data_IF_032605672954
#
_entry.id   IF_032605672954
#
_cell.length_a   1.000
_cell.length_b   1.000
_cell.length_c   1.000
_cell.angle_alpha   90.00
_cell.angle_beta   90.00
_cell.angle_gamma   90.00
#
_symmetry.space_group_name_H-M   'P 1'
#
loop_
_entity.id
_entity.type
_entity.pdbx_description
1 polymer ?
#
# COMPACT_ATOMS: atom_id res chain seq x y z
N UNK A 1 -4.63 14.05 -29.39
CA UNK A 1 -3.65 12.90 -28.78
C UNK A 1 -4.11 11.73 -27.67
N UNK A 2 -4.38 10.44 -28.02
CA UNK A 2 -4.99 9.46 -27.64
C UNK A 2 -4.34 9.49 -25.73
N UNK A 3 -4.98 9.36 -25.25
CA UNK A 3 -4.46 9.27 -23.93
C UNK A 3 -4.10 7.67 -23.73
N UNK A 4 -2.92 7.60 -22.99
CA UNK A 4 -2.95 5.72 -23.28
C UNK A 4 -3.35 5.65 -21.67
N UNK A 5 -4.19 4.64 -22.35
CA UNK A 5 -4.92 4.03 -21.01
C UNK A 5 -3.97 2.95 -20.16
N UNK A 6 -3.82 3.93 -18.54
CA UNK A 6 -2.81 3.11 -17.67
C UNK A 6 -3.50 1.62 -16.95
N UNK A 7 -2.72 0.98 -17.23
CA UNK A 7 -2.64 -0.69 -16.48
C UNK A 7 -2.83 -0.84 -15.12
N UNK A 8 -3.87 -1.47 -14.48
CA UNK A 8 -4.55 -1.35 -13.10
C UNK A 8 -3.76 -3.37 -13.08
N UNK A 9 -2.82 -3.33 -12.37
CA UNK A 9 -2.97 -4.97 -11.71
C UNK A 9 -3.44 -5.47 -10.23
N UNK A 10 -3.80 -6.07 -9.95
CA UNK A 10 -4.10 -6.42 -8.28
C UNK A 10 -4.42 -7.74 -8.45
N UNK A 11 -3.37 -7.84 -7.10
CA UNK A 11 -2.92 -9.38 -6.53
C UNK A 11 -3.33 -9.36 -5.02
N UNK A 12 -4.22 -10.27 -5.04
CA UNK A 12 -5.06 -10.73 -3.54
C UNK A 12 -4.09 -11.98 -3.42
N UNK A 13 -3.66 -12.46 -2.12
CA UNK A 13 -2.52 -13.50 -1.72
C UNK A 13 -2.43 -13.30 0.09
N UNK A 14 -2.83 -14.39 0.59
CA UNK A 14 -2.34 -14.61 1.68
C UNK A 14 -0.82 -14.43 1.95
N UNK A 15 -0.66 -13.70 3.26
CA UNK A 15 0.67 -13.68 4.10
C UNK A 15 1.34 -14.58 3.70
N UNK A 16 3.21 -14.54 3.03
CA UNK A 16 3.83 -15.45 3.07
C UNK A 16 3.51 -16.35 1.46
N UNK A 17 2.76 -15.89 0.94
CA UNK A 17 2.27 -17.34 -0.65
C UNK A 17 3.66 -16.53 -1.62
N UNK A 18 4.75 -15.87 -1.62
CA UNK A 18 5.64 -15.43 -2.90
C UNK A 18 4.74 -14.49 -3.83
N UNK A 19 3.72 -14.28 -3.41
CA UNK A 19 3.23 -12.90 -4.13
C UNK A 19 3.74 -12.09 -4.34
N UNK A 20 4.24 -11.73 -3.38
CA UNK A 20 4.92 -10.03 -3.83
C UNK A 20 6.04 -10.00 -4.16
N UNK A 21 7.14 -10.89 -4.41
CA UNK A 21 7.91 -11.48 -5.35
C UNK A 21 7.68 -11.55 -6.78
N UNK A 22 6.39 -12.13 -7.45
CA UNK A 22 5.73 -11.85 -8.89
C UNK A 22 5.53 -10.78 -8.95
N UNK A 23 4.61 -10.39 -7.73
CA UNK A 23 4.15 -8.47 -8.33
C UNK A 23 5.17 -7.63 -8.65
N UNK A 24 6.37 -7.74 -7.65
CA UNK A 24 7.88 -6.88 -8.42
C UNK A 24 7.92 -6.95 -9.72
N UNK A 25 8.60 -8.43 -10.25
CA UNK A 25 8.26 -8.79 -11.41
C UNK A 25 7.40 -8.28 -12.46
N UNK A 26 6.19 -8.90 -12.38
CA UNK A 26 5.07 -7.78 -12.73
C UNK A 26 5.45 -6.18 -13.55
N UNK A 27 5.37 -5.83 -12.31
CA UNK A 27 5.34 -4.07 -12.61
C UNK A 27 6.98 -4.00 -13.43
N UNK A 28 7.84 -4.65 -12.61
CA UNK A 28 9.30 -4.41 -13.04
C UNK A 28 8.87 -4.46 -15.54
N UNK A 29 8.72 -5.47 -15.62
CA UNK A 29 8.73 -5.75 -16.54
C UNK A 29 7.39 -5.01 -17.47
N UNK A 30 6.63 -4.45 -17.01
CA UNK A 30 5.46 -3.73 -17.41
C UNK A 30 5.54 -2.25 -16.91
N UNK A 31 7.01 -1.50 -16.90
CA UNK A 31 6.49 -0.54 -16.04
C UNK A 31 5.60 0.11 -14.91
N UNK A 32 5.58 -0.68 -14.18
CA UNK A 32 4.23 -0.56 -13.42
C UNK A 32 4.53 0.49 -11.81
N UNK A 33 3.78 1.26 -11.29
CA UNK A 33 3.96 1.45 -9.86
C UNK A 33 3.46 0.17 -9.24
N UNK A 34 4.85 0.01 -8.24
CA UNK A 34 4.59 -1.57 -7.48
C UNK A 34 4.38 -0.31 -5.90
N UNK A 35 2.99 -0.89 -5.38
CA UNK A 35 2.70 -0.87 -3.76
C UNK A 35 2.65 -1.91 -3.56
N UNK A 36 3.08 -2.51 -2.05
CA UNK A 36 2.93 -3.60 -1.56
C UNK A 36 2.28 -2.99 -0.18
N UNK A 37 1.04 -3.11 -0.12
CA UNK A 37 -0.01 -2.28 1.07
C UNK A 37 0.05 -2.61 2.23
N UNK A 38 0.76 -3.97 2.38
CA UNK A 38 0.27 -4.23 3.62
C UNK A 38 1.90 -3.43 4.74
N UNK A 39 2.60 -3.05 3.88
CA UNK A 39 3.96 -1.70 4.47
C UNK A 39 3.60 -0.72 4.87
N UNK A 40 2.34 0.04 4.19
CA UNK A 40 1.54 0.91 4.74
C UNK A 40 1.30 0.61 6.58
N UNK A 41 0.90 -0.34 6.83
CA UNK A 41 0.26 -0.62 8.16
C UNK A 41 1.74 -0.60 9.15
N UNK A 42 2.45 -1.11 8.21
CA UNK A 42 3.72 -1.17 9.15
C UNK A 42 4.33 0.43 9.04
N UNK A 43 4.05 1.54 8.16
CA UNK A 43 4.45 2.34 8.81
C UNK A 43 3.78 3.00 9.78
N UNK A 44 2.44 2.52 10.07
CA UNK A 44 1.72 3.49 11.15
C UNK A 44 1.70 3.09 12.41
N UNK A 45 2.56 1.52 11.94
CA UNK A 45 2.84 0.96 13.06
C UNK A 45 4.09 1.28 14.03
N UNK A 46 5.19 1.47 12.88
CA UNK A 46 6.65 2.22 13.18
C UNK A 46 6.39 4.04 14.02
N UNK A 47 4.67 4.55 13.33
CA UNK A 47 4.83 5.87 13.70
C UNK A 47 4.28 5.56 15.54
N UNK A 48 3.56 4.71 15.68
CA UNK A 48 2.59 4.55 17.19
C UNK A 48 4.11 4.19 17.76
N UNK A 49 5.00 2.91 17.24
CA UNK A 49 6.05 2.82 18.83
C UNK A 49 7.12 3.97 18.48
N UNK A 50 6.99 4.77 18.09
CA UNK A 50 8.21 5.89 17.76
C UNK A 50 7.55 7.24 18.43
N UNK A 51 6.30 7.23 17.83
CA UNK A 51 5.49 8.26 19.04
C UNK A 51 4.21 8.14 19.69
N UNK A 52 4.03 7.55 20.55
CA UNK A 52 2.63 6.55 21.03
C UNK A 52 1.89 7.97 21.59
N UNK A 53 2.53 8.85 22.22
CA UNK A 53 1.42 9.81 22.63
C UNK A 53 1.00 10.76 21.88
N UNK A 54 0.94 10.99 20.26
CA UNK A 54 0.96 11.64 19.16
C UNK A 54 0.17 10.49 18.52
N UNK A 55 0.31 9.75 18.60
CA UNK A 55 -0.67 8.45 17.70
C UNK A 55 -2.19 8.24 18.31
N UNK A 56 -2.97 9.09 16.98
CA UNK A 56 -4.50 9.53 17.28
C UNK A 56 -4.85 9.42 15.28
N UNK A 57 -6.11 8.94 15.75
CA UNK A 57 -6.72 9.13 14.20
C UNK A 57 -6.46 10.79 13.30
N UNK A 58 -6.05 11.50 14.21
CA UNK A 58 -6.22 13.26 13.13
C UNK A 58 -4.82 12.91 12.71
N UNK A 59 -3.76 12.63 13.80
CA UNK A 59 -2.46 12.32 13.58
C UNK A 59 -1.83 11.32 12.38
N UNK A 60 -2.57 10.21 11.98
CA UNK A 60 -2.74 9.29 11.26
C UNK A 60 -3.18 9.59 10.16
N UNK A 61 -4.15 10.39 9.81
CA UNK A 61 -5.30 10.98 8.94
C UNK A 61 -3.50 11.96 8.08
N UNK A 62 -3.31 12.99 8.93
CA UNK A 62 -2.43 13.63 8.42
C UNK A 62 -0.97 12.79 7.54
N UNK A 63 -0.17 12.20 8.56
CA UNK A 63 0.99 10.93 8.26
C UNK A 63 0.43 10.40 6.82
N UNK A 64 -0.84 9.68 6.52
CA UNK A 64 -1.21 9.41 5.14
C UNK A 64 -0.76 10.34 4.22
N UNK A 65 -1.52 11.34 4.20
CA UNK A 65 -1.53 12.49 3.25
C UNK A 65 -0.09 12.99 2.72
N UNK A 66 1.13 12.45 3.61
CA UNK A 66 2.35 13.07 3.49
C UNK A 66 3.21 11.90 3.10
N UNK A 67 2.85 10.83 3.35
CA UNK A 67 3.08 9.41 3.17
C UNK A 67 3.94 9.39 1.51
N UNK A 68 4.93 9.07 1.35
CA UNK A 68 5.90 8.70 0.21
C UNK A 68 6.06 7.64 0.14
N UNK A 69 6.75 6.81 -1.20
CA UNK A 69 6.55 5.55 -1.43
C UNK A 69 7.79 5.22 -0.83
N UNK A 70 8.91 6.07 -0.29
CA UNK A 70 10.75 5.72 0.15
C UNK A 70 10.59 5.64 1.45
N UNK A 71 9.27 6.01 2.08
CA UNK A 71 8.97 5.74 3.17
C UNK A 71 8.53 4.56 3.68
N UNK A 72 8.35 3.40 2.58
CA UNK A 72 7.66 2.00 2.71
C UNK A 72 9.00 1.20 2.40
N UNK A 73 10.53 1.78 1.92
CA UNK A 73 11.68 0.93 1.88
C UNK A 73 12.02 1.12 2.87
N UNK A 74 11.91 1.60 4.16
CA UNK A 74 12.58 1.47 5.80
C UNK A 74 12.87 0.68 6.21
N UNK A 75 14.46 -0.47 6.29
CA UNK A 75 14.37 -1.38 6.93
C UNK A 75 13.71 -1.77 8.20
N UNK A 76 13.30 -0.23 8.94
CA UNK A 76 12.92 -0.73 10.31
C UNK A 76 11.31 -1.43 10.27
N UNK A 77 10.64 -1.27 9.14
CA UNK A 77 9.11 -1.95 8.96
C UNK A 77 9.16 -3.26 9.30
N UNK A 78 10.44 -3.80 8.47
CA UNK A 78 10.40 -5.47 8.82
C UNK A 78 10.76 -6.36 10.09
N UNK A 79 10.63 -5.22 11.06
CA UNK A 79 11.35 -5.94 12.60
C UNK A 79 9.88 -6.14 13.14
N UNK A 80 10.03 -7.74 14.24
CA UNK A 80 8.39 -8.26 14.57
C UNK A 80 7.57 -7.74 15.06
N UNK A 81 7.90 -6.78 16.08
CA UNK A 81 7.08 -5.86 17.13
C UNK A 81 6.44 -5.10 15.90
N UNK A 82 7.03 -4.39 14.99
CA UNK A 82 6.46 -3.93 13.53
C UNK A 82 5.15 -4.25 13.36
N UNK A 83 5.41 -5.56 12.98
CA UNK A 83 4.32 -6.35 12.15
C UNK A 83 3.46 -6.99 13.29
N UNK A 84 3.63 -7.10 14.45
CA UNK A 84 2.48 -7.32 15.50
C UNK A 84 1.89 -6.40 15.26
N UNK A 85 2.12 -4.96 15.80
CA UNK A 85 1.25 -3.79 16.20
C UNK A 85 0.58 -3.18 14.53
N UNK A 86 1.43 -3.38 12.93
CA UNK A 86 0.73 -3.44 11.92
C UNK A 86 -0.35 -4.34 12.04
N UNK A 87 -0.66 -5.64 12.44
CA UNK A 87 -1.66 -6.49 12.18
C UNK A 87 -2.94 -5.91 13.52
N UNK A 88 -2.34 -5.52 14.66
CA UNK A 88 -3.43 -4.72 15.40
C UNK A 88 -4.25 -3.69 14.60
N UNK A 89 -3.80 -2.78 14.27
CA UNK A 89 -4.12 -1.19 13.78
C UNK A 89 -4.72 -1.60 12.27
N UNK A 90 -4.16 -2.74 11.42
CA UNK A 90 -5.54 -3.21 10.32
C UNK A 90 -6.68 -3.77 10.95
N UNK A 91 -7.09 -3.62 12.33
CA UNK A 91 -8.08 -4.22 12.36
C UNK A 91 -9.25 -3.14 12.49
N UNK A 92 -8.71 -1.93 12.54
CA UNK A 92 -9.27 -0.95 13.25
C UNK A 92 -10.47 0.09 11.69
N UNK A 93 -11.57 -0.07 11.93
CA UNK A 93 -12.15 0.51 11.02
C UNK A 93 -12.06 1.25 10.25
N UNK A 94 -11.65 2.41 10.95
CA UNK A 94 -11.57 4.49 10.70
C UNK A 94 -10.23 4.21 10.22
N UNK A 95 -9.03 3.53 10.70
CA UNK A 95 -7.78 3.50 10.19
C UNK A 95 -7.78 2.39 8.29
N UNK A 96 -8.26 1.41 8.61
CA UNK A 96 -8.77 1.03 7.33
C UNK A 96 -9.22 1.74 6.29
N UNK A 97 -10.26 2.44 6.32
CA UNK A 97 -10.55 3.44 5.39
C UNK A 97 -9.17 4.12 4.60
N UNK A 98 -9.27 4.99 5.71
CA UNK A 98 -7.57 5.95 5.11
C UNK A 98 -6.86 4.85 4.65
N UNK A 99 -6.54 3.97 4.76
CA UNK A 99 -5.26 3.53 3.94
C UNK A 99 -5.60 3.02 2.86
N UNK A 100 -7.26 2.46 2.40
CA UNK A 100 -7.84 2.13 1.44
C UNK A 100 -7.93 3.38 0.67
N UNK A 101 -7.97 4.56 0.83
CA UNK A 101 -8.16 5.72 0.22
C UNK A 101 -7.03 6.14 -0.53
N UNK A 102 -5.82 5.65 0.29
CA UNK A 102 -4.78 5.87 -0.45
C UNK A 102 -3.95 5.00 -1.10
N UNK A 103 -5.01 3.81 -1.13
CA UNK A 103 -4.30 2.47 -1.72
C UNK A 103 -5.34 2.88 -3.36
N UNK A 104 -6.35 4.00 -3.30
CA UNK A 104 -6.99 3.95 -4.47
C UNK A 104 -6.11 4.98 -5.26
N UNK A 105 -5.69 6.18 -4.23
CA UNK A 105 -5.18 6.85 -5.38
C UNK A 105 -3.76 6.38 -5.98
N UNK A 106 -3.11 5.43 -5.49
CA UNK A 106 -1.97 5.30 -5.54
C UNK A 106 -2.41 4.39 -7.50
N UNK A 107 -3.14 3.61 -7.08
CA UNK A 107 -3.65 2.69 -7.87
C UNK A 107 -3.96 2.93 -9.44
N UNK A 108 -5.56 4.38 -9.41
CA UNK A 108 -5.86 5.37 -10.47
C UNK A 108 -5.01 6.15 -11.20
N UNK A 109 -3.86 7.08 -9.92
CA UNK A 109 -3.21 7.79 -10.66
C UNK A 109 -1.96 7.92 -10.05
N UNK A 110 -1.04 6.91 -10.57
CA UNK A 110 0.13 6.45 -10.26
C UNK A 110 1.49 7.78 -11.36
N UNK A 111 2.20 7.47 -10.19
CA UNK A 111 3.13 8.94 -11.51
C UNK A 111 3.48 8.33 -12.89
N UNK A 112 3.70 9.71 -13.43
CA UNK A 112 3.57 9.94 -14.77
C UNK A 112 4.33 8.89 -15.97
N UNK A 113 5.73 8.57 -14.99
CA UNK A 113 6.35 8.16 -15.52
C UNK A 113 6.12 6.37 -15.86
N UNK A 114 5.33 5.90 -15.17
CA UNK A 114 4.63 4.41 -15.00
C UNK A 114 3.62 4.12 -16.45
N UNK A 115 3.33 3.16 -16.34
CA UNK A 115 2.71 2.78 -17.53
C UNK A 115 1.07 2.68 -16.59
N UNK A 116 1.04 2.47 -15.55
CA UNK A 116 -0.17 2.18 -14.92
C UNK A 116 0.30 1.41 -13.45
N UNK A 117 -0.26 0.63 -12.50
CA UNK A 117 -0.42 0.68 -11.09
C UNK A 117 0.17 -1.15 -11.25
N UNK A 118 0.71 -1.57 -10.11
CA UNK A 118 0.29 -3.19 -9.50
C UNK A 118 0.20 -3.11 -7.83
N UNK A 119 -0.73 -3.37 -6.90
CA UNK A 119 -0.96 -3.23 -5.76
C UNK A 119 -1.25 -4.77 -5.82
N UNK A 120 -0.44 -4.88 -4.39
CA UNK A 120 -0.82 -6.54 -3.92
C UNK A 120 -1.00 -6.24 -2.46
N UNK A 121 -1.62 -7.40 -2.10
CA UNK A 121 -2.06 -7.20 -0.30
C UNK A 121 -3.34 -7.97 -0.27
N UNK A 122 -3.99 -7.59 0.63
CA UNK A 122 -5.65 -8.09 0.60
C UNK A 122 -6.96 -7.34 0.27
N UNK A 123 -7.57 -7.76 -0.27
CA UNK A 123 -8.75 -7.05 -0.70
C UNK A 123 -8.61 -6.37 -2.14
N UNK A 124 -7.57 -6.03 -2.85
CA UNK A 124 -7.18 -5.72 -3.55
C UNK A 124 -8.23 -5.52 -5.05
N UNK A 125 -8.75 -6.94 -5.38
CA UNK A 125 -9.59 -7.34 -6.32
C UNK A 125 -10.72 -7.03 -6.46
N UNK A 126 -11.19 -6.06 -4.90
CA UNK A 126 -13.07 -5.92 -5.04
C UNK A 126 -13.07 -4.27 -4.72
N UNK A 127 -12.25 -4.58 -3.31
CA UNK A 127 -12.28 -3.59 -2.48
C UNK A 127 -11.54 -1.76 -3.31
N UNK A 128 -10.27 -2.32 -3.72
CA UNK A 128 -9.54 -1.00 -4.02
C UNK A 128 -9.20 -1.08 -5.67
N UNK A 129 -9.55 -1.96 -5.99
CA UNK A 129 -9.42 -1.73 -8.27
C UNK A 129 -10.41 -2.83 -8.56
N UNK A 130 -11.51 -3.19 -8.51
CA UNK A 130 -12.75 -3.40 -8.67
C UNK A 130 -12.66 -3.83 -10.21
N UNK A 131 -12.31 -3.02 -10.90
CA UNK A 131 -11.98 -2.46 -12.63
C UNK A 131 -10.75 -3.36 -12.55
N UNK A 132 -9.88 -3.61 -12.03
CA UNK A 132 -8.04 -4.28 -12.67
C UNK A 132 -7.92 -4.61 -13.95
N UNK A 133 -7.19 -4.26 -15.21
CA UNK A 133 -7.28 -5.42 -16.17
C UNK A 133 -6.73 -7.02 -15.73
N UNK A 134 -6.19 -6.75 -14.80
CA UNK A 134 -5.55 -7.84 -14.41
C UNK A 134 -5.18 -8.47 -13.18
#
# INVERSE_FOLDING_TARGET
MKLKKKIKVAIDSPAGAGAGTQAKLIAKYYNLFYLDTGKIYRVLAYFKITNPKKFNYTYIKKKIKKLKIKNLQNKKLLNNEVGVIASIISKDKKIRNLVHNFQIRCAYYPPKKYNGSCLDGRDITYKIIPDANF
#
